data_IF_491640331944
#
_entry.id   IF_491640331944
#
_cell.length_a   1.000
_cell.length_b   1.000
_cell.length_c   1.000
_cell.angle_alpha   90.00
_cell.angle_beta   90.00
_cell.angle_gamma   90.00
#
_symmetry.space_group_name_H-M   'P 1'
#
loop_
_entity.id
_entity.type
_entity.pdbx_description
1 polymer ?
#
# COMPACT_ATOMS: atom_id res chain seq x y z
N UNK A 1 5.52 -6.87 -14.43
CA UNK A 1 5.44 -6.50 -13.17
C UNK A 1 5.89 -5.12 -12.59
N UNK A 2 5.07 -4.43 -11.63
CA UNK A 2 5.41 -3.01 -11.36
C UNK A 2 5.39 -3.18 -10.00
N UNK A 3 6.16 -1.91 -9.65
CA UNK A 3 5.67 -1.66 -7.37
C UNK A 3 4.74 -0.79 -7.95
N UNK A 4 3.84 -1.52 -6.77
CA UNK A 4 2.08 -0.03 -6.58
C UNK A 4 2.71 0.33 -5.04
N UNK A 5 2.40 1.29 -4.68
CA UNK A 5 1.63 1.59 -2.96
C UNK A 5 0.59 1.49 -3.34
N UNK A 6 -0.28 0.91 -2.04
CA UNK A 6 -1.64 0.61 -1.57
C UNK A 6 -1.79 1.05 -0.48
N UNK A 7 -2.63 2.61 -0.73
CA UNK A 7 -2.81 3.82 0.36
C UNK A 7 -4.85 3.79 0.41
N UNK A 8 -4.69 3.58 1.42
CA UNK A 8 -6.23 3.76 2.17
C UNK A 8 -6.69 5.51 2.47
N UNK A 9 -7.46 6.00 1.72
CA UNK A 9 -7.66 7.09 1.82
C UNK A 9 -8.69 8.27 2.89
N UNK A 10 -9.28 6.68 3.57
CA UNK A 10 -10.48 7.28 4.67
C UNK A 10 -9.26 7.30 5.76
N UNK A 11 -10.26 7.52 7.16
CA UNK A 11 -9.68 7.29 8.50
C UNK A 11 -9.60 5.85 8.72
N UNK A 12 -8.84 5.43 9.14
CA UNK A 12 -8.07 3.92 9.82
C UNK A 12 -8.76 4.14 10.89
N UNK A 13 -9.30 2.59 11.57
CA UNK A 13 -9.49 2.18 12.89
C UNK A 13 -8.37 1.61 13.54
N UNK A 14 -8.43 1.24 14.67
CA UNK A 14 -7.62 0.37 15.10
C UNK A 14 -7.86 -1.18 14.34
N UNK A 15 -6.53 -1.55 14.18
CA UNK A 15 -5.86 -2.63 13.51
C UNK A 15 -6.53 -2.81 12.09
N UNK A 16 -6.91 -1.47 11.30
CA UNK A 16 -7.61 -1.83 10.16
C UNK A 16 -6.08 -1.85 9.17
N UNK A 17 -6.15 -1.88 7.74
CA UNK A 17 -5.45 -1.35 7.13
C UNK A 17 -5.21 -0.01 6.64
N UNK A 18 -3.86 0.40 6.46
CA UNK A 18 -3.42 2.18 6.30
C UNK A 18 -2.75 2.06 4.98
N UNK A 19 -1.54 1.06 4.57
CA UNK A 19 -1.18 1.29 3.57
C UNK A 19 -0.50 -0.44 3.50
N UNK A 20 -0.08 -0.58 1.73
CA UNK A 20 1.24 -1.48 1.81
C UNK A 20 2.23 -1.34 0.08
N UNK A 21 2.58 -2.05 0.17
CA UNK A 21 3.23 -2.04 -1.18
C UNK A 21 3.46 -3.13 -1.93
N UNK A 22 3.02 -3.93 -3.01
CA UNK A 22 2.62 -4.43 -4.04
C UNK A 22 3.18 -4.82 -4.75
N UNK A 23 3.58 -5.97 -5.68
CA UNK A 23 4.15 -6.22 -7.20
C UNK A 23 2.93 -6.77 -7.57
N UNK A 24 2.30 -5.95 -8.88
CA UNK A 24 1.29 -6.43 -9.44
C UNK A 24 1.39 -5.79 -11.01
N UNK A 25 0.33 -7.01 -11.83
CA UNK A 25 0.56 -6.51 -13.56
C UNK A 25 0.04 -4.81 -13.51
N UNK A 26 -0.76 -4.13 -12.38
CA UNK A 26 -1.92 -2.98 -12.82
C UNK A 26 -2.25 -2.72 -11.10
N UNK A 27 -2.61 -1.53 -11.40
CA UNK A 27 -3.64 -0.74 -10.48
C UNK A 27 -4.34 -2.03 -9.95
N UNK A 28 -5.42 -2.23 -10.32
CA UNK A 28 -6.59 -3.15 -10.30
C UNK A 28 -6.08 -4.44 -9.57
N UNK A 29 -5.33 -5.02 -10.03
CA UNK A 29 -4.39 -6.42 -9.42
C UNK A 29 -4.00 -5.85 -7.74
N UNK A 30 -3.18 -4.75 -8.10
CA UNK A 30 -2.78 -4.48 -6.53
C UNK A 30 -3.75 -3.85 -5.49
N UNK A 31 -4.84 -3.42 -5.86
CA UNK A 31 -5.75 -3.14 -5.27
C UNK A 31 -6.24 -4.52 -4.84
N UNK A 32 -7.02 -5.48 -5.66
CA UNK A 32 -7.25 -6.52 -5.37
C UNK A 32 -6.33 -7.52 -4.20
N UNK A 33 -5.22 -7.13 -4.34
CA UNK A 33 -4.30 -7.70 -3.58
C UNK A 33 -4.55 -7.61 -2.09
N UNK A 34 -4.78 -6.74 -1.51
CA UNK A 34 -5.24 -6.12 -0.42
C UNK A 34 -6.87 -6.23 -0.05
N UNK A 35 -7.92 -6.76 -0.79
CA UNK A 35 -8.95 -6.39 -0.51
C UNK A 35 -9.48 -7.92 0.34
N UNK A 36 -8.72 -8.09 0.98
CA UNK A 36 -9.08 -9.15 2.06
C UNK A 36 -8.29 -8.74 3.39
N UNK A 37 -8.14 -7.72 3.37
CA UNK A 37 -7.63 -6.60 4.81
C UNK A 37 -8.69 -5.98 5.76
N UNK A 38 -8.85 -5.86 6.74
CA UNK A 38 -9.68 -5.56 7.77
C UNK A 38 -9.89 -4.16 7.19
N UNK A 39 -10.95 -3.68 6.96
CA UNK A 39 -11.25 -2.31 7.25
C UNK A 39 -11.09 -1.99 5.32
N UNK A 40 -10.88 -2.68 4.07
CA UNK A 40 -10.65 -2.38 3.21
C UNK A 40 -12.05 -2.98 1.98
N UNK A 41 -12.24 -1.72 1.40
CA UNK A 41 -13.30 -1.46 0.38
C UNK A 41 -12.77 -1.76 -0.74
N UNK A 42 -13.99 -1.27 -1.75
CA UNK A 42 -13.93 -1.04 -3.29
C UNK A 42 -13.49 -0.04 -3.29
N UNK A 43 -13.50 1.03 -2.66
CA UNK A 43 -13.28 2.27 -2.86
C UNK A 43 -13.13 3.53 -2.03
N UNK A 44 -12.23 2.84 -1.03
CA UNK A 44 -11.66 3.08 0.30
C UNK A 44 -9.89 3.03 -0.14
N UNK A 45 -9.37 2.54 -1.06
CA UNK A 45 -7.78 2.20 -1.63
C UNK A 45 -7.58 2.87 -3.09
N UNK A 46 -6.66 3.19 -2.96
CA UNK A 46 -6.18 3.51 -4.22
C UNK A 46 -4.55 3.02 -4.44
N UNK A 47 -4.65 2.55 -5.70
CA UNK A 47 -3.02 2.38 -5.75
C UNK A 47 -2.24 3.28 -7.18
N UNK A 48 -0.64 3.43 -6.41
CA UNK A 48 0.20 4.46 -7.50
C UNK A 48 0.99 3.38 -7.53
N UNK A 49 1.55 3.41 -9.22
CA UNK A 49 2.60 3.02 -9.76
C UNK A 49 3.74 3.81 -9.06
N UNK A 50 4.85 3.00 -8.66
CA UNK A 50 6.13 3.45 -7.88
C UNK A 50 7.32 3.73 -7.88
N UNK A 51 7.51 2.65 -8.86
CA UNK A 51 8.91 1.94 -9.55
C UNK A 51 9.76 3.21 -10.91
N UNK A 52 8.62 4.06 -10.87
CA UNK A 52 8.57 5.65 -11.79
C UNK A 52 10.10 6.06 -11.06
N UNK A 53 11.34 6.31 -11.87
CA UNK A 53 12.51 7.16 -11.89
C UNK A 53 13.19 7.70 -10.96
N UNK A 54 13.77 7.03 -10.01
CA UNK A 54 15.00 7.69 -8.83
C UNK A 54 15.97 6.66 -8.69
N UNK A 55 16.99 7.15 -9.02
CA UNK A 55 18.38 6.34 -8.48
C UNK A 55 18.10 5.18 -7.09
N UNK A 56 17.21 5.94 -5.79
CA UNK A 56 17.18 5.02 -4.52
C UNK A 56 15.65 5.85 -4.03
N UNK A 57 14.45 4.97 -3.64
CA UNK A 57 13.42 5.05 -3.07
C UNK A 57 13.68 4.19 -1.75
N UNK A 58 12.91 5.08 -0.60
CA UNK A 58 13.07 4.08 0.91
C UNK A 58 11.49 3.68 0.78
N UNK A 59 11.45 2.73 0.76
CA UNK A 59 9.94 2.26 1.12
C UNK A 59 9.01 1.68 2.04
N UNK A 60 10.39 0.89 2.90
CA UNK A 60 9.78 1.16 4.19
C UNK A 60 11.01 0.95 5.42
N UNK A 61 10.83 1.84 6.69
CA UNK A 61 11.78 2.12 8.05
C UNK A 61 10.73 1.53 8.99
N UNK A 62 11.28 1.09 9.68
CA UNK A 62 11.39 0.12 10.62
C UNK A 62 11.69 0.73 11.91
N UNK A 63 11.44 1.15 12.98
CA UNK A 63 12.01 2.08 13.90
C UNK A 63 11.78 1.53 15.38
N UNK A 64 12.37 0.56 15.84
CA UNK A 64 12.16 0.32 17.26
C UNK A 64 12.39 1.05 18.17
N UNK A 65 11.53 1.74 18.78
CA UNK A 65 11.33 2.90 20.35
C UNK A 65 11.68 2.14 21.52
N UNK A 66 11.93 0.94 21.66
CA UNK A 66 12.61 0.36 22.41
C UNK A 66 14.33 0.16 22.96
N UNK A 67 14.42 0.93 23.59
CA UNK A 67 15.79 0.84 24.62
C UNK A 67 15.37 0.24 25.25
#
# INVERSE_FOLDING_TARGET
>A
MALYEVVRIDEAGPGEFVNATVIAGGTAQARKAVAHLEGVTSTNVVATRIDIAGPVRLLAAYWDERE
#
